data_IF_109302944990
#
_entry.id   IF_109302944990
#
_cell.length_a   1.000
_cell.length_b   1.000
_cell.length_c   1.000
_cell.angle_alpha   90.00
_cell.angle_beta   90.00
_cell.angle_gamma   90.00
#
_symmetry.space_group_name_H-M   'P 1'
#
loop_
_entity.id
_entity.type
_entity.pdbx_description
1 polymer ?
#
# COMPACT_ATOMS: atom_id res chain seq x y z
N UNK A 1 8.33 17.72 28.69
CA UNK A 1 7.68 18.03 27.35
C UNK A 1 8.27 17.27 26.57
N UNK A 2 7.49 16.31 25.53
CA UNK A 2 8.40 15.98 24.30
C UNK A 2 8.36 16.81 23.36
N UNK A 3 9.62 16.59 22.73
CA UNK A 3 9.70 17.40 21.84
C UNK A 3 9.26 16.77 20.31
N UNK A 4 8.56 17.83 19.62
CA UNK A 4 8.38 17.56 18.24
C UNK A 4 9.25 16.93 17.39
N UNK A 5 9.14 15.52 16.41
CA UNK A 5 10.02 14.99 15.81
C UNK A 5 9.80 16.12 14.87
N UNK A 6 11.54 16.23 14.05
CA UNK A 6 11.44 17.50 12.69
C UNK A 6 10.80 17.13 11.49
N UNK A 7 10.52 15.84 11.45
CA UNK A 7 10.12 14.73 10.55
C UNK A 7 8.81 15.20 10.12
N UNK A 8 7.45 16.15 11.68
CA UNK A 8 6.21 16.94 11.35
C UNK A 8 6.66 17.65 11.02
N UNK A 9 7.58 18.53 10.78
CA UNK A 9 7.72 19.90 9.80
C UNK A 9 7.34 19.86 8.25
N UNK A 10 6.93 18.70 8.23
CA UNK A 10 6.82 18.55 6.45
C UNK A 10 4.71 18.32 6.32
N UNK A 11 4.65 18.17 7.82
CA UNK A 11 2.98 18.34 7.33
C UNK A 11 2.44 19.66 7.20
N UNK A 12 1.25 19.59 7.61
CA UNK A 12 0.11 20.93 7.53
C UNK A 12 0.85 21.18 8.73
N UNK A 13 0.89 22.93 9.78
CA UNK A 13 0.86 22.89 10.57
C UNK A 13 -0.16 22.65 12.18
N UNK A 14 -1.24 22.82 10.99
CA UNK A 14 -2.34 22.43 11.87
C UNK A 14 -2.17 20.41 12.65
N UNK A 15 -1.42 19.46 12.40
CA UNK A 15 -0.86 18.48 13.03
C UNK A 15 0.24 18.51 14.17
N UNK A 16 0.82 19.97 14.27
CA UNK A 16 1.97 20.02 15.41
C UNK A 16 0.25 20.18 17.20
N UNK A 17 -0.60 20.54 17.01
CA UNK A 17 -1.06 20.61 18.07
C UNK A 17 -1.83 19.22 18.42
N UNK A 18 -2.15 18.51 17.08
CA UNK A 18 -2.64 17.52 16.86
C UNK A 18 -1.51 16.30 17.84
N UNK A 19 -0.88 15.99 17.16
CA UNK A 19 0.27 15.65 18.15
C UNK A 19 0.66 15.64 19.32
N UNK A 20 0.41 16.76 19.76
CA UNK A 20 0.87 17.12 21.16
C UNK A 20 -0.30 16.82 22.08
N UNK A 21 -1.80 16.97 21.87
CA UNK A 21 -2.30 16.06 22.31
C UNK A 21 -2.55 14.65 22.15
N UNK A 22 -2.00 13.85 21.17
CA UNK A 22 -2.03 12.75 21.17
C UNK A 22 -0.97 11.94 22.41
N UNK A 23 0.17 12.89 21.97
CA UNK A 23 1.44 12.69 23.28
C UNK A 23 0.61 12.67 24.70
N UNK A 24 -0.16 13.54 24.85
CA UNK A 24 0.03 13.96 26.38
C UNK A 24 -1.07 12.92 27.08
N UNK A 25 -2.58 11.92 25.94
CA UNK A 25 -3.17 11.65 26.01
C UNK A 25 -2.55 9.81 26.63
N UNK A 26 -1.59 9.52 25.23
CA UNK A 26 -1.30 8.46 25.35
C UNK A 26 0.44 8.38 26.49
N UNK A 27 1.02 9.31 27.17
CA UNK A 27 1.74 9.39 28.32
C UNK A 27 1.02 9.68 29.41
N UNK A 28 0.12 9.90 29.45
CA UNK A 28 -0.95 9.93 30.73
C UNK A 28 -1.41 8.21 31.05
N UNK A 29 -1.64 7.78 30.22
CA UNK A 29 -2.20 6.07 30.13
C UNK A 29 -0.97 5.16 30.79
N UNK A 30 -0.88 4.85 31.70
CA UNK A 30 0.06 3.86 32.25
C UNK A 30 0.22 2.66 31.90
N UNK A 31 -0.94 2.42 30.64
CA UNK A 31 -0.70 1.06 29.99
C UNK A 31 -0.10 0.84 28.70
N UNK A 32 0.10 2.48 28.41
CA UNK A 32 0.72 2.70 27.28
C UNK A 32 2.40 3.05 27.40
N UNK A 33 3.07 2.04 26.79
CA UNK A 33 4.59 1.40 26.93
C UNK A 33 5.67 2.42 26.32
N UNK A 34 5.12 2.80 25.13
CA UNK A 34 5.83 3.49 24.42
C UNK A 34 5.23 3.80 22.86
N UNK A 35 5.85 4.78 22.34
CA UNK A 35 5.17 5.56 20.98
C UNK A 35 5.76 5.78 19.89
N UNK A 36 5.38 5.65 18.43
CA UNK A 36 6.30 6.32 17.59
C UNK A 36 5.36 6.59 16.53
N UNK A 37 5.97 7.70 16.04
CA UNK A 37 5.49 7.75 14.62
C UNK A 37 6.28 6.92 13.28
N UNK A 38 5.16 6.64 12.17
CA UNK A 38 5.49 5.45 11.39
C UNK A 38 5.18 6.24 10.16
N UNK A 39 4.40 5.64 8.80
CA UNK A 39 3.89 5.67 7.97
C UNK A 39 5.56 6.93 6.98
N UNK A 40 4.84 7.94 6.12
CA UNK A 40 6.08 8.41 5.21
C UNK A 40 6.96 9.05 6.12
N UNK A 41 6.24 9.82 7.81
CA UNK A 41 7.36 10.59 8.64
C UNK A 41 8.31 9.71 8.97
N UNK A 42 8.25 8.68 9.46
CA UNK A 42 9.46 7.70 9.40
C UNK A 42 10.51 7.30 8.33
N UNK A 43 9.74 7.44 7.50
CA UNK A 43 10.37 7.07 6.13
C UNK A 43 11.49 8.09 5.02
N UNK A 44 10.85 9.37 6.38
CA UNK A 44 11.57 10.68 5.63
C UNK A 44 10.99 10.78 4.09
N UNK A 45 10.16 10.91 3.76
CA UNK A 45 9.12 11.42 2.48
C UNK A 45 7.99 11.39 2.89
N UNK A 46 7.51 12.28 4.13
CA UNK A 46 6.47 12.97 4.37
C UNK A 46 6.43 13.80 3.30
N UNK A 47 5.22 14.67 3.30
CA UNK A 47 4.64 15.63 2.66
C UNK A 47 3.31 16.70 3.16
N UNK A 48 3.22 17.76 2.63
CA UNK A 48 1.68 18.23 2.88
C UNK A 48 0.38 17.78 2.73
N UNK A 49 0.48 16.37 2.12
CA UNK A 49 -0.53 15.61 1.78
C UNK A 49 -0.13 14.06 2.80
N UNK A 50 0.76 14.18 3.67
CA UNK A 50 0.82 12.94 4.24
C UNK A 50 0.14 13.35 5.29
N UNK A 51 -0.33 11.83 5.53
CA UNK A 51 -1.44 11.25 7.26
C UNK A 51 -0.18 11.69 7.77
N UNK A 52 -0.37 11.44 9.31
CA UNK A 52 -0.02 11.10 10.58
C UNK A 52 0.10 9.71 11.21
N UNK A 53 0.67 8.64 10.84
CA UNK A 53 0.33 7.81 11.56
C UNK A 53 1.40 7.43 12.71
N UNK A 54 0.36 6.98 13.86
CA UNK A 54 0.77 6.64 15.24
C UNK A 54 0.85 5.26 15.42
N UNK A 55 1.75 4.38 16.34
CA UNK A 55 1.66 3.36 16.32
C UNK A 55 2.16 3.12 18.09
N UNK A 56 1.47 2.46 19.25
CA UNK A 56 1.98 2.51 20.67
C UNK A 56 1.94 1.26 21.24
N UNK A 57 2.65 0.81 21.97
CA UNK A 57 3.12 -0.41 22.57
C UNK A 57 2.15 -0.70 24.11
N UNK A 58 1.20 -1.33 23.73
CA UNK A 58 0.52 -1.73 25.26
C UNK A 58 0.94 -2.82 25.94
N UNK A 59 1.20 -2.47 27.37
CA UNK A 59 1.17 -3.35 28.15
C UNK A 59 0.28 -4.64 27.97
N UNK A 60 0.84 -5.95 28.07
CA UNK A 60 -0.15 -6.91 27.54
C UNK A 60 -1.30 -7.59 28.51
N UNK A 61 -1.07 -7.51 29.57
CA UNK A 61 -2.62 -6.96 30.53
C UNK A 61 -3.34 -6.09 30.23
N UNK A 62 -2.95 -5.02 29.65
CA UNK A 62 -3.94 -3.49 29.95
C UNK A 62 -4.62 -3.47 28.05
N UNK A 63 -4.08 -4.20 27.53
CA UNK A 63 -4.21 -4.20 25.58
C UNK A 63 -5.84 -4.56 25.65
N UNK A 64 -6.59 -5.61 25.86
CA UNK A 64 -7.80 -5.63 25.81
C UNK A 64 -8.96 -4.41 26.03
N UNK A 65 -8.13 -4.41 27.31
CA UNK A 65 -9.06 -3.06 27.75
C UNK A 65 -8.78 -1.33 27.31
N UNK A 66 -7.43 -1.40 26.44
CA UNK A 66 -6.90 -0.05 26.09
C UNK A 66 -7.92 -0.26 24.78
N UNK A 67 -7.76 -1.27 23.89
CA UNK A 67 -8.33 -1.64 22.36
C UNK A 67 -9.84 -1.25 22.83
N UNK A 68 -10.81 -1.88 23.83
CA UNK A 68 -12.05 -1.99 23.66
C UNK A 68 -12.59 -0.45 24.18
N UNK A 69 -11.61 0.28 24.86
CA UNK A 69 -11.65 2.19 24.95
C UNK A 69 -11.41 3.06 24.02
N UNK A 70 -10.97 2.46 22.55
CA UNK A 70 -10.68 3.15 21.86
C UNK A 70 -11.27 4.43 21.33
N UNK A 71 -12.63 4.56 21.27
CA UNK A 71 -13.27 6.11 21.36
C UNK A 71 -13.47 6.92 22.28
N UNK A 72 -13.07 6.40 23.59
CA UNK A 72 -13.04 7.19 25.12
C UNK A 72 -11.53 8.00 24.14
N UNK A 73 -10.07 7.62 24.14
CA UNK A 73 -9.33 8.20 23.68
C UNK A 73 -8.58 8.86 22.53
N UNK A 74 -9.39 8.54 21.99
CA UNK A 74 -9.74 9.15 20.51
C UNK A 74 -10.21 10.85 20.98
N UNK A 75 -11.55 10.45 21.44
CA UNK A 75 -12.03 11.58 21.66
C UNK A 75 -11.32 12.54 22.82
N UNK A 76 -10.57 11.62 23.24
CA UNK A 76 -9.30 12.93 24.50
C UNK A 76 -8.61 13.53 23.57
N UNK A 77 -7.83 12.97 22.34
CA UNK A 77 -6.66 13.71 21.47
C UNK A 77 -7.41 14.79 20.49
N UNK A 78 -8.66 14.33 20.07
CA UNK A 78 -9.47 15.23 19.19
C UNK A 78 -10.47 14.75 18.60
N UNK A 79 -11.47 16.22 18.43
CA UNK A 79 -13.08 15.80 17.79
C UNK A 79 -12.62 14.73 16.56
N UNK A 80 -13.89 14.24 16.38
CA UNK A 80 -13.70 13.64 14.55
C UNK A 80 -14.81 13.69 13.71
N UNK A 81 -14.69 13.91 12.75
CA UNK A 81 -15.74 13.84 11.77
C UNK A 81 -16.21 12.41 11.64
N UNK A 82 -14.97 11.33 11.01
CA UNK A 82 -15.21 10.45 11.52
C UNK A 82 -13.93 9.52 12.16
N UNK A 83 -13.96 8.75 12.91
CA UNK A 83 -13.36 7.30 13.30
C UNK A 83 -13.69 6.29 12.94
N UNK A 84 -13.12 4.81 12.74
CA UNK A 84 -13.62 3.65 12.91
C UNK A 84 -12.21 2.59 13.03
N UNK A 85 -12.53 1.26 13.77
CA UNK A 85 -10.99 0.69 13.72
C UNK A 85 -11.48 -0.35 12.37
N UNK A 86 -9.90 -0.71 12.55
CA UNK A 86 -9.69 -1.34 11.07
C UNK A 86 -9.00 -2.81 11.85
N UNK A 87 -8.77 -2.73 13.15
CA UNK A 87 -8.22 -3.78 13.75
C UNK A 87 -8.88 -3.62 15.31
N UNK A 88 -8.26 -4.78 16.19
CA UNK A 88 -8.35 -4.65 17.94
C UNK A 88 -7.27 -3.73 17.99
N UNK A 89 -7.48 -2.34 18.61
CA UNK A 89 -6.47 -1.45 18.66
C UNK A 89 -6.04 -0.74 17.93
N UNK A 90 -6.49 -0.32 16.72
CA UNK A 90 -5.98 -0.53 15.56
C UNK A 90 -7.45 0.67 14.46
N UNK A 91 -6.92 2.08 14.35
CA UNK A 91 -7.76 3.04 14.03
C UNK A 91 -7.50 4.28 12.87
N UNK A 92 -8.18 4.27 12.45
CA UNK A 92 -8.45 5.62 11.27
C UNK A 92 -8.98 7.06 11.38
N UNK A 93 -8.51 7.93 11.97
CA UNK A 93 -9.74 8.99 12.35
C UNK A 93 -9.18 10.75 11.27
N UNK A 94 -10.75 10.87 11.15
CA UNK A 94 -10.81 12.15 9.70
C UNK A 94 -10.86 14.12 11.23
N UNK A 95 -10.08 14.64 11.46
CA UNK A 95 -10.78 15.54 12.15
C UNK A 95 -11.63 16.68 11.40
N UNK A 96 -12.36 17.73 12.38
CA UNK A 96 -13.01 18.09 11.52
C UNK A 96 -12.10 19.26 10.66
N UNK A 97 -10.94 19.68 10.68
CA UNK A 97 -9.65 20.29 9.57
C UNK A 97 -9.31 19.45 8.67
N UNK A 98 -9.95 18.17 8.43
CA UNK A 98 -9.72 16.73 7.76
C UNK A 98 -8.04 16.66 7.70
N UNK A 99 -7.25 16.57 8.96
CA UNK A 99 -6.20 15.68 9.23
C UNK A 99 -6.54 14.74 9.16
N UNK A 100 -5.74 13.46 8.72
CA UNK A 100 -5.77 12.06 8.44
C UNK A 100 -5.26 11.63 10.11
N UNK A 101 -5.32 10.87 10.72
CA UNK A 101 -5.18 10.27 11.88
C UNK A 101 -5.06 8.88 12.10
N UNK A 102 -4.36 7.98 12.14
CA UNK A 102 -4.13 6.77 12.18
C UNK A 102 -3.60 6.33 13.51
N UNK A 103 -3.54 5.29 13.99
CA UNK A 103 -2.92 4.52 15.01
C UNK A 103 -3.11 3.56 15.32
N UNK A 104 -2.25 2.63 15.09
CA UNK A 104 -2.06 0.89 15.27
C UNK A 104 -1.51 1.03 17.12
N UNK A 105 -2.21 0.07 17.46
CA UNK A 105 -1.81 -0.22 19.26
C UNK A 105 -1.79 -2.02 19.04
N UNK A 106 -0.41 -2.20 19.42
CA UNK A 106 0.32 -3.28 19.92
C UNK A 106 0.48 -4.05 21.02
N UNK A 107 0.16 -4.90 21.59
CA UNK A 107 0.61 -5.11 22.99
C UNK A 107 2.26 -5.49 23.00
N UNK A 108 2.89 -5.35 23.91
CA UNK A 108 4.56 -5.34 23.87
C UNK A 108 4.73 -6.85 23.00
N UNK A 109 4.25 -8.12 23.51
CA UNK A 109 4.54 -9.10 23.34
C UNK A 109 4.52 -9.63 21.61
N UNK A 110 4.09 -8.83 20.89
CA UNK A 110 4.06 -8.89 19.44
C UNK A 110 4.80 -7.81 18.66
N UNK A 111 5.89 -6.76 19.65
CA UNK A 111 6.34 -6.27 18.81
C UNK A 111 7.83 -6.75 18.47
N UNK A 112 8.55 -8.06 18.57
CA UNK A 112 9.39 -8.52 17.78
C UNK A 112 8.98 -9.27 16.55
N UNK A 113 7.42 -9.08 16.36
CA UNK A 113 6.98 -9.76 14.98
C UNK A 113 6.24 -8.82 14.05
N UNK A 114 5.99 -7.12 14.80
CA UNK A 114 5.73 -6.15 14.22
C UNK A 114 6.54 -6.13 12.53
N UNK A 115 4.89 -5.34 11.84
CA UNK A 115 5.78 -5.16 10.29
C UNK A 115 5.95 -3.52 10.72
N UNK A 116 5.95 -2.87 11.61
CA UNK A 116 5.81 -1.59 11.60
C UNK A 116 7.54 -1.03 12.34
N UNK A 117 8.66 -1.80 11.19
CA UNK A 117 9.88 -1.74 11.17
C UNK A 117 10.52 -0.20 11.12
N UNK A 118 10.15 0.67 10.45
CA UNK A 118 10.19 1.93 10.26
C UNK A 118 9.84 2.69 10.92
N UNK A 119 10.29 3.41 11.88
CA UNK A 119 9.70 4.03 13.23
C UNK A 119 10.56 5.22 13.17
N UNK A 120 9.94 6.23 14.28
CA UNK A 120 10.84 7.83 14.85
C UNK A 120 9.86 6.95 16.14
N UNK A 121 10.90 7.50 17.51
CA UNK A 121 10.81 7.10 18.80
C UNK A 121 9.84 8.47 18.88
N UNK A 122 8.53 8.41 19.87
CA UNK A 122 8.14 9.33 20.30
C UNK A 122 8.32 9.64 22.30
N UNK A 123 7.89 8.64 22.49
CA UNK A 123 8.87 8.02 24.02
C UNK A 123 8.73 6.59 23.89
N UNK A 124 9.65 6.02 25.26
CA UNK A 124 9.51 4.71 25.36
C UNK A 124 10.39 4.33 26.70
N UNK A 125 9.32 3.65 27.41
CA UNK A 125 9.50 4.18 29.05
C UNK A 125 10.43 2.49 29.25
N UNK A 126 10.34 1.58 28.50
CA UNK A 126 10.63 0.39 28.85
C UNK A 126 12.01 -0.22 28.06
N UNK A 127 12.12 0.65 27.01
CA UNK A 127 13.46 0.07 25.89
C UNK A 127 13.10 -0.71 24.88
N UNK A 128 11.50 -0.57 24.49
CA UNK A 128 10.55 -1.43 23.42
C UNK A 128 11.42 -1.27 22.76
N UNK A 129 11.73 -0.24 22.28
CA UNK A 129 12.38 0.16 20.73
C UNK A 129 13.50 -1.07 20.24
N UNK A 130 14.10 -1.87 21.24
CA UNK A 130 15.38 -2.26 20.58
C UNK A 130 14.61 -4.31 20.52
N UNK A 131 13.23 -4.21 20.79
CA UNK A 131 12.52 -5.56 20.64
C UNK A 131 12.06 -5.29 19.26
N UNK A 132 12.00 -4.34 18.56
CA UNK A 132 11.56 -4.29 17.16
C UNK A 132 12.64 -4.22 16.45
N UNK A 133 12.28 -5.47 15.29
CA UNK A 133 13.41 -5.50 14.25
C UNK A 133 13.86 -4.07 13.53
N UNK A 134 14.91 -4.69 12.78
CA UNK A 134 15.70 -3.15 11.85
C UNK A 134 14.92 -3.27 10.94
N UNK A 135 14.91 -2.46 10.20
CA UNK A 135 14.25 -1.73 9.02
C UNK A 135 14.83 -2.98 7.58
N UNK A 136 14.00 -3.25 7.21
CA UNK A 136 14.73 -4.49 5.80
C UNK A 136 13.90 -3.45 4.36
N UNK A 137 15.28 -3.76 3.46
CA UNK A 137 14.53 -3.12 2.25
C UNK A 137 14.69 -4.60 1.52
N UNK A 138 13.65 -5.76 1.23
CA UNK A 138 13.99 -6.82 0.50
C UNK A 138 13.94 -6.83 -0.50
N UNK A 139 14.52 -7.31 -1.83
CA UNK A 139 14.78 -7.44 -3.16
C UNK A 139 13.28 -7.90 -2.99
N UNK A 140 13.88 -7.89 -4.65
CA UNK A 140 12.25 -8.54 -5.44
C UNK A 140 11.56 -10.04 -5.08
N UNK A 141 10.71 -9.64 -5.07
CA UNK A 141 9.99 -11.28 -4.49
C UNK A 141 10.32 -12.28 -5.99
N UNK A 142 10.60 -13.05 -6.24
CA UNK A 142 10.23 -13.95 -7.43
C UNK A 142 8.70 -14.52 -7.06
N UNK A 143 8.14 -14.62 -6.05
CA UNK A 143 7.10 -15.50 -5.35
C UNK A 143 5.74 -14.45 -6.39
N UNK A 144 6.06 -13.20 -5.93
CA UNK A 144 5.14 -12.46 -6.15
C UNK A 144 4.90 -12.06 -8.01
N UNK A 145 6.63 -11.37 -8.26
CA UNK A 145 6.17 -11.43 -10.05
C UNK A 145 5.98 -12.55 -10.49
N UNK A 146 6.06 -13.89 -10.17
CA UNK A 146 5.43 -15.56 -10.64
C UNK A 146 3.98 -14.94 -10.67
N UNK A 147 3.61 -14.88 -9.53
CA UNK A 147 1.83 -14.26 -9.59
C UNK A 147 1.23 -13.44 -10.05
N UNK A 148 2.03 -12.46 -10.20
CA UNK A 148 1.71 -10.87 -11.45
C UNK A 148 1.13 -11.74 -12.56
N UNK A 149 2.87 -12.57 -13.10
CA UNK A 149 2.84 -12.56 -14.47
C UNK A 149 1.88 -13.70 -15.29
N UNK A 150 0.98 -14.91 -13.78
CA UNK A 150 0.40 -15.92 -14.47
C UNK A 150 -0.83 -15.35 -14.04
N UNK A 151 -1.20 -14.61 -12.99
CA UNK A 151 -2.31 -13.31 -12.98
C UNK A 151 -2.56 -12.57 -14.08
N UNK A 152 -1.92 -12.03 -14.56
CA UNK A 152 -1.91 -11.22 -16.02
C UNK A 152 -2.37 -12.31 -17.07
N UNK A 153 -2.08 -13.45 -16.88
CA UNK A 153 -2.34 -14.18 -18.40
C UNK A 153 -3.77 -15.40 -18.24
N UNK A 154 -4.51 -15.22 -16.49
CA UNK A 154 -5.12 -15.85 -16.31
C UNK A 154 -6.54 -14.71 -16.64
N UNK A 155 -6.21 -13.37 -16.46
CA UNK A 155 -7.35 -12.59 -16.77
C UNK A 155 -7.46 -11.97 -18.08
N UNK A 156 -6.18 -12.49 -18.84
CA UNK A 156 -6.48 -12.46 -20.56
C UNK A 156 -7.32 -13.75 -21.04
N UNK A 157 -7.63 -14.22 -20.06
CA UNK A 157 -8.56 -15.66 -20.27
C UNK A 157 -9.84 -15.60 -20.27
N UNK A 158 -9.78 -14.00 -19.54
CA UNK A 158 -11.35 -13.83 -18.66
C UNK A 158 -12.10 -13.14 -19.57
N UNK A 159 -11.40 -12.20 -20.74
CA UNK A 159 -11.91 -11.45 -21.39
C UNK A 159 -13.49 -12.09 -22.13
N UNK A 160 -13.45 -12.98 -23.09
CA UNK A 160 -14.23 -13.49 -23.54
C UNK A 160 -15.75 -13.16 -22.82
N UNK A 161 -15.79 -13.22 -21.37
CA UNK A 161 -16.91 -12.91 -20.52
C UNK A 161 -17.49 -11.19 -21.59
N UNK A 162 -16.55 -10.57 -21.74
CA UNK A 162 -16.97 -9.12 -21.85
C UNK A 162 -17.49 -9.41 -22.91
N UNK A 163 -17.19 -10.07 -24.12
CA UNK A 163 -17.43 -10.38 -25.38
C UNK A 163 -18.77 -10.90 -25.38
N UNK A 164 -18.95 -11.83 -25.02
CA UNK A 164 -20.70 -12.85 -24.34
C UNK A 164 -21.16 -11.93 -24.17
N UNK A 165 -20.87 -11.02 -23.16
CA UNK A 165 -22.22 -10.81 -22.27
C UNK A 165 -22.41 -8.85 -22.95
N UNK A 166 -21.30 -8.41 -24.09
CA UNK A 166 -21.46 -7.02 -24.60
C UNK A 166 -21.51 -5.83 -23.11
N UNK A 167 -20.85 -6.55 -22.37
CA UNK A 167 -20.12 -5.64 -20.98
C UNK A 167 -19.35 -4.97 -20.83
N UNK A 168 -19.44 -4.01 -21.46
CA UNK A 168 -18.38 -3.01 -22.17
C UNK A 168 -17.57 -2.03 -20.33
N UNK A 169 -18.69 -1.78 -19.44
CA UNK A 169 -18.41 -1.41 -18.32
C UNK A 169 -17.70 -2.10 -17.52
N UNK A 170 -17.63 -4.05 -17.26
CA UNK A 170 -16.78 -4.89 -17.39
C UNK A 170 -15.44 -4.74 -18.04
N UNK A 171 -15.43 -4.60 -19.22
CA UNK A 171 -14.26 -4.27 -19.92
C UNK A 171 -13.65 -3.16 -19.69
N UNK A 172 -13.59 -2.30 -18.80
CA UNK A 172 -13.17 -0.80 -18.63
C UNK A 172 -13.04 -1.71 -17.47
N UNK A 173 -13.08 -2.30 -16.49
CA UNK A 173 -12.66 -2.66 -15.31
C UNK A 173 -11.26 -3.94 -15.41
N UNK A 174 -11.93 -4.81 -16.44
CA UNK A 174 -10.54 -6.14 -16.78
C UNK A 174 -9.70 -5.16 -17.36
N UNK A 175 -9.34 -3.82 -18.27
CA UNK A 175 -8.31 -3.01 -18.60
C UNK A 175 -7.48 -2.53 -16.97
N UNK A 176 -8.80 -2.10 -16.47
CA UNK A 176 -7.56 -0.94 -15.44
C UNK A 176 -6.88 -2.39 -14.72
N UNK A 177 -7.85 -3.51 -14.10
CA UNK A 177 -7.27 -4.28 -13.99
C UNK A 177 -5.79 -5.43 -14.07
N UNK A 178 -5.25 -5.36 -15.55
CA UNK A 178 -3.95 -5.75 -15.85
C UNK A 178 -2.98 -4.44 -16.07
N UNK A 179 -3.65 -3.39 -16.10
CA UNK A 179 -2.43 -1.55 -15.87
C UNK A 179 -2.11 -2.26 -14.34
N UNK A 180 -3.29 -2.48 -13.76
CA UNK A 180 -2.77 -2.27 -12.21
C UNK A 180 -1.75 -3.89 -11.83
N UNK A 181 -2.25 -4.56 -12.23
CA UNK A 181 -0.90 -5.87 -12.26
C UNK A 181 0.81 -5.45 -13.09
N UNK A 182 0.27 -4.74 -14.40
CA UNK A 182 1.69 -4.03 -14.83
C UNK A 182 2.78 -3.27 -14.03
N UNK A 183 1.64 -2.42 -13.20
CA UNK A 183 2.14 -1.31 -12.36
C UNK A 183 3.20 -2.30 -11.04
N UNK A 184 1.87 -3.27 -10.58
CA UNK A 184 2.42 -3.72 -9.31
C UNK A 184 4.23 -4.45 -9.80
N UNK A 185 4.38 -5.57 -11.45
CA UNK A 185 5.10 -5.86 -11.66
C UNK A 185 6.80 -5.19 -11.93
N UNK A 186 6.07 -3.76 -12.25
CA UNK A 186 7.44 -2.96 -12.28
C UNK A 186 7.50 -2.00 -10.95
N UNK A 187 7.08 -1.88 -9.99
CA UNK A 187 7.16 -1.73 -8.73
C UNK A 187 7.58 -3.15 -7.63
N UNK A 188 7.26 -4.27 -8.03
CA UNK A 188 8.05 -4.90 -7.29
C UNK A 188 9.85 -5.39 -8.09
N UNK A 189 9.57 -5.51 -9.33
CA UNK A 189 10.71 -5.68 -10.09
C UNK A 189 12.16 -4.67 -9.53
N UNK A 190 11.22 -3.39 -9.23
CA UNK A 190 12.49 -2.30 -8.74
C UNK A 190 12.84 -1.94 -7.60
N UNK A 191 12.68 -3.33 -6.70
CA UNK A 191 12.97 -3.25 -5.11
C UNK A 191 14.34 -3.74 -5.39
N UNK A 192 15.06 -2.78 -4.58
CA UNK A 192 14.68 -2.45 -2.94
C UNK A 192 14.06 -0.77 -3.98
N UNK A 193 13.10 -0.51 -3.12
CA UNK A 193 12.60 0.81 -3.77
C UNK A 193 12.74 2.02 -2.79
N UNK A 194 12.49 3.06 -3.27
CA UNK A 194 13.15 4.25 -2.71
C UNK A 194 12.07 4.13 -1.39
N UNK A 195 12.34 4.66 -0.41
CA UNK A 195 11.69 4.82 1.34
C UNK A 195 10.27 5.68 0.94
N UNK A 196 9.45 5.32 -0.12
CA UNK A 196 8.06 5.55 -0.61
C UNK A 196 6.52 5.11 -0.19
N UNK A 197 5.50 5.26 0.50
CA UNK A 197 4.39 5.25 0.89
C UNK A 197 3.64 4.79 -0.02
N UNK A 198 2.65 3.80 0.35
CA UNK A 198 1.84 3.33 -1.04
C UNK A 198 0.89 4.02 -2.00
N UNK A 199 0.66 5.59 -1.51
CA UNK A 199 0.42 6.56 -2.04
C UNK A 199 1.29 7.26 -3.42
N UNK A 200 2.59 7.10 -3.18
CA UNK A 200 3.49 7.55 -4.30
C UNK A 200 3.97 6.25 -5.02
N UNK A 201 3.18 6.29 -6.14
CA UNK A 201 3.24 5.21 -7.03
C UNK A 201 3.98 5.76 -8.02
N UNK A 202 4.10 6.59 -8.49
CA UNK A 202 5.03 7.66 -9.65
C UNK A 202 6.79 7.33 -9.10
N UNK A 203 7.18 7.34 -7.45
CA UNK A 203 8.45 7.13 -7.59
C UNK A 203 9.00 5.41 -7.25
N UNK A 204 7.72 4.47 -7.47
CA UNK A 204 8.39 3.37 -7.43
C UNK A 204 9.18 3.09 -8.58
N UNK A 205 8.21 3.78 -9.31
CA UNK A 205 9.26 3.38 -11.13
C UNK A 205 9.97 4.30 -11.85
N UNK A 206 10.45 3.22 -12.38
CA UNK A 206 11.59 4.21 -13.45
C UNK A 206 11.07 5.32 -14.32
N UNK A 207 11.79 6.55 -14.82
CA UNK A 207 11.53 7.57 -15.68
C UNK A 207 10.53 6.92 -17.13
N UNK A 208 11.16 5.57 -17.74
CA UNK A 208 10.86 4.36 -18.84
C UNK A 208 9.35 3.97 -18.20
N UNK A 209 9.45 3.19 -17.21
CA UNK A 209 8.17 2.53 -16.98
C UNK A 209 7.15 3.75 -16.86
N UNK A 210 7.45 4.88 -16.29
CA UNK A 210 6.20 5.98 -16.20
C UNK A 210 5.57 6.64 -17.42
N UNK A 211 6.73 6.56 -18.27
CA UNK A 211 6.31 6.87 -19.51
C UNK A 211 5.74 6.14 -20.34
N UNK A 212 5.67 4.74 -20.44
CA UNK A 212 4.88 3.43 -20.33
C UNK A 212 3.81 3.77 -20.32
N UNK A 213 3.57 3.26 -18.71
CA UNK A 213 2.11 3.30 -18.18
C UNK A 213 1.13 4.70 -18.74
N UNK A 214 1.61 5.73 -18.34
CA UNK A 214 1.30 7.23 -18.80
C UNK A 214 1.12 7.40 -20.28
N UNK A 215 1.34 6.13 -21.25
CA UNK A 215 1.37 6.30 -22.54
C UNK A 215 0.27 5.25 -23.15
N UNK A 216 -0.03 4.78 -21.88
CA UNK A 216 -1.44 3.47 -21.83
C UNK A 216 -2.75 4.02 -22.25
N UNK A 217 -3.62 3.64 -23.56
CA UNK A 217 -5.07 4.19 -23.81
C UNK A 217 -5.59 4.20 -22.33
N UNK A 218 -6.74 5.26 -22.26
CA UNK A 218 -7.89 5.02 -21.13
C UNK A 218 -8.99 3.74 -21.91
N UNK A 219 -9.08 3.05 -21.31
CA UNK A 219 -10.54 2.45 -21.26
C UNK A 219 -11.67 3.48 -21.14
N UNK A 220 -12.58 3.31 -22.09
CA UNK A 220 -13.78 3.75 -22.19
C UNK A 220 -14.95 2.75 -22.35
N UNK A 221 -16.36 2.62 -21.33
CA UNK A 221 -17.36 1.64 -21.93
C UNK A 221 -17.76 1.53 -23.57
N UNK A 222 -16.57 1.68 -24.31
CA UNK A 222 -17.49 1.46 -25.29
C UNK A 222 -15.85 -0.25 -26.44
N UNK A 223 -16.86 -0.86 -27.65
CA UNK A 223 -15.99 -1.55 -27.89
C UNK A 223 -14.40 -1.25 -28.32
N UNK A 224 -14.55 -0.33 -29.16
CA UNK A 224 -13.12 0.25 -29.72
C UNK A 224 -12.22 0.38 -28.66
N UNK A 225 -12.49 1.29 -27.84
CA UNK A 225 -11.98 1.17 -26.78
C UNK A 225 -11.08 0.92 -25.90
N UNK A 226 -11.81 -0.33 -25.31
CA UNK A 226 -11.81 -1.50 -24.46
C UNK A 226 -10.30 -2.49 -25.29
N UNK A 227 -11.07 -2.58 -26.51
CA UNK A 227 -9.95 -3.25 -27.29
C UNK A 227 -8.91 -2.85 -27.88
N UNK A 228 -8.59 -1.37 -28.10
CA UNK A 228 -7.61 -1.20 -28.13
C UNK A 228 -6.98 -0.54 -26.89
N UNK A 229 -7.23 -0.38 -25.64
CA UNK A 229 -6.32 -0.31 -24.44
C UNK A 229 -6.29 -1.63 -23.77
N UNK A 230 -6.98 -2.42 -24.22
CA UNK A 230 -6.36 -4.29 -23.69
C UNK A 230 -5.46 -4.70 -25.05
N UNK A 231 -5.45 -4.47 -26.20
CA UNK A 231 -4.18 -4.70 -26.94
C UNK A 231 -3.21 -3.57 -26.72
N UNK A 232 -3.02 -2.72 -26.35
CA UNK A 232 -1.92 -1.60 -25.76
C UNK A 232 -1.10 -2.14 -24.49
N UNK A 233 -2.13 -2.59 -23.87
CA UNK A 233 -1.71 -2.80 -22.74
C UNK A 233 -0.90 -4.68 -22.28
N UNK A 234 -1.62 -5.27 -23.24
CA UNK A 234 -0.65 -6.55 -23.37
C UNK A 234 0.81 -6.61 -24.50
N UNK A 235 0.39 -5.85 -25.38
CA UNK A 235 1.77 -5.23 -26.17
C UNK A 235 2.76 -4.74 -25.24
N UNK A 236 2.54 -4.29 -24.11
CA UNK A 236 3.60 -3.67 -22.83
C UNK A 236 3.57 -4.96 -22.44
N UNK A 237 2.56 -5.46 -21.60
CA UNK A 237 2.82 -6.65 -20.86
C UNK A 237 3.62 -7.55 -21.40
N UNK A 238 4.21 -8.28 -22.60
CA UNK A 238 4.34 -9.06 -23.48
C UNK A 238 6.06 -8.29 -23.64
N UNK A 239 6.17 -7.48 -24.06
CA UNK A 239 7.45 -6.96 -23.65
C UNK A 239 8.30 -6.78 -22.46
N UNK A 240 7.68 -6.43 -21.44
CA UNK A 240 8.29 -6.33 -20.12
C UNK A 240 8.44 -7.11 -19.34
N UNK A 241 7.89 -8.18 -19.22
CA UNK A 241 7.56 -8.47 -18.03
C UNK A 241 8.57 -10.01 -18.65
N UNK A 242 8.69 -10.43 -19.54
CA UNK A 242 9.49 -11.94 -20.15
C UNK A 242 11.18 -11.46 -19.14
N UNK A 243 11.99 -9.95 -19.76
CA UNK A 243 13.17 -9.40 -19.24
C UNK A 243 13.23 -9.47 -17.79
N UNK A 244 11.82 -8.85 -17.17
CA UNK A 244 11.18 -9.00 -15.47
C UNK A 244 11.77 -10.18 -14.83
N UNK A 245 11.22 -10.87 -15.26
CA UNK A 245 11.22 -12.69 -15.31
C UNK A 245 12.44 -13.27 -15.22
N UNK A 246 13.24 -12.95 -16.28
CA UNK A 246 14.40 -13.73 -16.53
C UNK A 246 15.79 -12.94 -15.68
N UNK A 247 15.35 -11.95 -15.39
CA UNK A 247 16.39 -11.09 -14.41
C UNK A 247 15.96 -11.22 -13.26
N UNK A 248 15.05 -11.71 -12.86
CA UNK A 248 14.59 -12.54 -11.29
C UNK A 248 14.74 -14.08 -11.22
N UNK A 249 15.04 -14.79 -12.22
CA UNK A 249 15.13 -16.01 -12.05
C UNK A 249 14.06 -16.71 -12.64
N UNK A 250 13.15 -16.45 -12.72
CA UNK A 250 11.77 -16.99 -13.08
C UNK A 250 11.52 -17.57 -14.88
N UNK A 251 11.79 -18.99 -14.54
CA UNK A 251 10.85 -19.45 -15.83
C UNK A 251 10.09 -18.68 -16.32
N UNK A 252 9.73 -18.50 -17.44
CA UNK A 252 8.52 -17.80 -18.34
C UNK A 252 7.66 -19.01 -18.34
N UNK A 253 5.99 -18.98 -18.09
CA UNK A 253 5.31 -19.42 -18.49
C UNK A 253 4.84 -19.86 -19.33
N UNK A 254 5.76 -19.99 -20.78
CA UNK A 254 5.38 -20.67 -22.09
C UNK A 254 4.21 -21.44 -22.25
N UNK A 255 3.97 -22.32 -21.66
CA UNK A 255 3.27 -23.26 -21.65
C UNK A 255 1.23 -22.45 -20.73
N UNK A 256 1.32 -21.70 -20.50
CA UNK A 256 -0.13 -21.09 -19.99
C UNK A 256 0.37 -19.72 -20.94
N UNK A 257 0.61 -19.46 -21.41
CA UNK A 257 1.10 -18.48 -22.54
C UNK A 257 0.47 -18.73 -23.51
N UNK A 258 0.73 -19.65 -24.04
CA UNK A 258 0.54 -20.50 -25.50
C UNK A 258 -1.52 -21.06 -25.52
N UNK A 259 -1.67 -21.42 -24.25
CA UNK A 259 -2.71 -22.39 -23.86
C UNK A 259 -4.04 -20.88 -23.59
N UNK A 260 -3.61 -20.14 -23.54
CA UNK A 260 -4.03 -18.56 -23.09
C UNK A 260 -4.35 -18.11 -24.58
N UNK A 261 -3.24 -18.10 -25.44
CA UNK A 261 -3.23 -17.36 -26.29
C UNK A 261 -4.22 -18.31 -27.55
N UNK A 262 -4.08 -19.47 -27.51
CA UNK A 262 -5.02 -20.56 -28.26
C UNK A 262 -6.19 -20.66 -28.02
N UNK A 263 -7.10 -20.23 -27.12
CA UNK A 263 -8.16 -19.73 -26.71
C UNK A 263 -8.97 -18.71 -26.69
N UNK A 264 -7.77 -17.77 -26.56
CA UNK A 264 -8.29 -16.26 -27.21
C UNK A 264 -8.42 -16.05 -28.62
N UNK A 265 -8.40 -17.15 -29.07
CA UNK A 265 -7.96 -16.70 -30.50
C UNK A 265 -9.67 -17.87 -31.29
N UNK A 266 -9.60 -18.47 -30.70
CA UNK A 266 -11.04 -19.41 -31.07
C UNK A 266 -11.90 -18.87 -30.33
N UNK A 267 -11.49 -17.61 -29.09
CA UNK A 267 -13.47 -16.81 -28.59
C UNK A 267 -13.20 -15.67 -29.11
N UNK A 268 -12.36 -15.06 -30.58
CA UNK A 268 -12.68 -14.04 -30.89
C UNK A 268 -11.87 -12.93 -30.71
N UNK A 269 -10.82 -13.04 -29.33
CA UNK A 269 -10.45 -12.24 -28.69
C UNK A 269 -8.55 -12.40 -28.95
N UNK A 270 -8.09 -12.36 -29.82
CA UNK A 270 -6.79 -12.69 -30.02
C UNK A 270 -5.87 -11.92 -28.90
N UNK A 271 -4.49 -12.35 -28.56
CA UNK A 271 -3.50 -11.28 -28.16
C UNK A 271 -2.74 -10.59 -29.02
N UNK A 272 -2.19 -9.91 -29.03
CA UNK A 272 -0.80 -9.25 -29.92
C UNK A 272 0.36 -9.53 -29.86
#
# INVERSE_FOLDING_TARGET
MISRPAALAALPDSYGPLFDRAVAVFEADERVRAMWLHGALARGAADAASDMDVSVAIANDGFDGFAASWRDWVAAITPTLTARPIAAGSFYALTPSCERFDVIAEPVSKLPATSLTRRLVVFDRDGLDQLIPPPADPPPDPTVITYLIEETLRQAANFPTVLVRDDWLLGVVAVQQVQMFLYQLFAESNKPAPPTGPKQWSFKLTPAQRQVLSGLPAATPSPDSVLAAREATFAVFFREAPPIAARNGITWPSHLEHAVRDYLRDQGAPLP
#
